data_IF_482905199831
#
_entry.id   IF_482905199831
#
_cell.length_a   1.000
_cell.length_b   1.000
_cell.length_c   1.000
_cell.angle_alpha   90.00
_cell.angle_beta   90.00
_cell.angle_gamma   90.00
#
_symmetry.space_group_name_H-M   'P 1'
#
loop_
_entity.id
_entity.type
_entity.pdbx_description
1 polymer ?
#
# COMPACT_ATOMS: atom_id res chain seq x y z
N UNK A 1 -15.64 4.79 11.92
CA UNK A 1 -14.76 4.65 12.07
C UNK A 1 -14.25 2.56 11.82
N UNK A 2 -15.79 2.31 12.33
CA UNK A 2 -15.50 0.66 11.64
C UNK A 2 -16.39 0.18 10.25
N UNK A 3 -16.52 0.72 9.55
CA UNK A 3 -16.98 0.91 7.99
C UNK A 3 -15.76 1.13 7.24
N UNK A 4 -14.82 1.87 7.86
CA UNK A 4 -13.88 2.05 6.96
C UNK A 4 -12.37 0.85 7.07
N UNK A 5 -12.17 0.06 8.15
CA UNK A 5 -11.53 -1.03 8.78
C UNK A 5 -12.74 -2.59 7.88
N UNK A 6 -13.79 -2.31 7.89
CA UNK A 6 -14.33 -3.62 7.07
C UNK A 6 -14.26 -3.64 5.75
N UNK A 7 -13.88 -1.90 5.47
CA UNK A 7 -13.59 -2.08 3.61
C UNK A 7 -12.73 -2.47 3.34
N UNK A 8 -11.63 -2.14 3.99
CA UNK A 8 -10.34 -2.44 3.97
C UNK A 8 -9.79 -3.75 4.31
N UNK A 9 -10.67 -4.72 5.03
CA UNK A 9 -10.69 -6.08 5.45
C UNK A 9 -10.67 -6.93 4.10
N UNK A 10 -12.19 -6.27 3.43
CA UNK A 10 -12.61 -6.63 2.46
C UNK A 10 -11.86 -6.77 1.45
N UNK A 11 -11.19 -5.66 0.76
CA UNK A 11 -10.52 -5.77 -0.26
C UNK A 11 -8.88 -6.37 -0.10
N UNK A 12 -8.53 -6.67 0.72
CA UNK A 12 -7.41 -7.54 1.28
C UNK A 12 -7.96 -8.96 1.00
N UNK A 13 -9.09 -9.32 1.50
CA UNK A 13 -9.93 -10.55 1.48
C UNK A 13 -9.73 -11.03 0.08
N UNK A 14 -10.31 -9.75 -0.97
CA UNK A 14 -10.58 -10.24 -2.07
C UNK A 14 -9.62 -10.43 -2.98
N UNK A 15 -8.65 -9.77 -2.32
CA UNK A 15 -7.03 -9.62 -3.48
C UNK A 15 -6.71 -10.89 -2.68
N UNK A 16 -6.64 -11.44 -1.70
CA UNK A 16 -5.77 -12.82 -1.38
C UNK A 16 -6.76 -13.60 -2.01
N UNK A 17 -8.18 -14.11 -1.88
CA UNK A 17 -9.32 -14.82 -2.99
C UNK A 17 -8.79 -14.64 -4.35
N UNK A 18 -8.38 -14.20 -4.64
CA UNK A 18 -8.37 -14.00 -6.70
C UNK A 18 -6.82 -14.19 -6.69
N UNK A 19 -5.84 -13.84 -5.78
CA UNK A 19 -4.41 -13.83 -6.55
C UNK A 19 -3.74 -14.96 -6.26
N UNK A 20 -4.04 -15.61 -4.54
CA UNK A 20 -3.56 -16.44 -4.04
C UNK A 20 -3.48 -18.15 -4.86
N UNK A 21 -4.77 -17.86 -5.59
CA UNK A 21 -4.93 -19.45 -6.47
C UNK A 21 -4.39 -19.09 -7.82
N UNK A 22 -4.43 -17.83 -8.02
CA UNK A 22 -3.63 -17.55 -9.61
C UNK A 22 -2.02 -17.78 -9.48
N UNK A 23 -1.73 -17.06 -8.27
CA UNK A 23 -0.27 -17.36 -8.32
C UNK A 23 0.39 -18.87 -8.03
N UNK A 24 -0.87 -19.54 -7.63
CA UNK A 24 -0.49 -20.67 -7.58
C UNK A 24 -0.56 -21.47 -8.61
N UNK A 25 -1.32 -21.40 -9.52
CA UNK A 25 -1.44 -22.17 -10.48
C UNK A 25 -0.41 -21.97 -11.84
N UNK A 26 0.29 -20.28 -11.64
CA UNK A 26 0.92 -20.12 -13.02
C UNK A 26 2.20 -20.34 -13.04
N UNK A 27 2.98 -21.09 -12.09
CA UNK A 27 4.65 -21.41 -11.62
C UNK A 27 5.69 -20.41 -11.83
N UNK A 28 5.00 -19.12 -11.83
CA UNK A 28 6.00 -17.89 -12.01
C UNK A 28 6.26 -17.56 -10.75
N UNK A 29 7.34 -17.78 -9.99
CA UNK A 29 8.04 -17.26 -8.77
C UNK A 29 8.23 -15.83 -8.79
N UNK A 30 8.00 -15.11 -9.99
CA UNK A 30 8.70 -13.99 -10.14
C UNK A 30 7.12 -12.73 -9.66
N UNK A 31 6.31 -12.77 -10.31
CA UNK A 31 4.99 -12.30 -10.24
C UNK A 31 4.56 -12.91 -8.81
N UNK A 32 4.79 -13.50 -8.11
CA UNK A 32 4.26 -14.05 -6.87
C UNK A 32 4.61 -13.19 -5.58
N UNK A 33 6.36 -12.73 -5.79
CA UNK A 33 7.39 -11.99 -5.39
C UNK A 33 6.87 -10.47 -5.41
N UNK A 34 6.65 -10.53 -6.32
CA UNK A 34 5.76 -8.60 -6.69
C UNK A 34 5.12 -8.35 -5.72
N UNK A 35 3.57 -9.58 -6.17
CA UNK A 35 2.29 -9.82 -5.33
C UNK A 35 2.91 -9.76 -3.90
N UNK A 36 3.38 -10.42 -3.42
CA UNK A 36 3.66 -10.53 -1.68
C UNK A 36 4.63 -9.17 -1.01
N UNK A 37 5.22 -8.45 -2.13
CA UNK A 37 5.69 -7.44 -1.87
C UNK A 37 4.47 -6.24 -1.49
N UNK A 38 4.05 -6.28 -2.50
CA UNK A 38 2.62 -5.19 -2.95
C UNK A 38 1.69 -5.41 -1.59
N UNK A 39 1.07 -6.52 -1.46
CA UNK A 39 0.88 -6.90 -0.78
C UNK A 39 1.09 -6.43 1.10
N UNK A 40 2.27 -6.96 1.29
CA UNK A 40 3.01 -6.43 2.47
C UNK A 40 3.05 -4.97 2.80
N UNK A 41 3.67 -4.43 1.78
CA UNK A 41 3.51 -2.98 1.99
C UNK A 41 1.95 -2.37 1.77
N UNK A 42 0.89 -2.84 1.38
CA UNK A 42 -0.56 -2.84 1.45
C UNK A 42 -0.74 -2.56 2.98
N UNK A 43 -0.71 -4.08 3.70
CA UNK A 43 -1.18 -4.59 4.72
C UNK A 43 -0.20 -4.16 5.92
N UNK A 44 1.30 -3.48 5.69
CA UNK A 44 1.80 -2.31 6.67
C UNK A 44 1.27 -1.33 6.48
N UNK A 45 0.96 -0.47 5.48
CA UNK A 45 0.34 0.84 5.47
C UNK A 45 -1.36 0.61 6.04
N UNK A 46 -1.83 -0.17 6.00
CA UNK A 46 -3.00 -0.16 6.98
C UNK A 46 -2.78 -0.94 8.34
N UNK A 47 -2.14 -1.49 8.56
CA UNK A 47 -1.66 -1.38 10.32
C UNK A 47 -1.39 -0.11 11.13
N UNK A 48 -0.15 0.12 10.29
CA UNK A 48 0.53 1.42 10.16
C UNK A 48 -0.98 2.69 10.90
N UNK A 49 -2.26 2.91 10.11
CA UNK A 49 -2.87 3.64 10.26
C UNK A 49 -4.11 3.17 11.07
N UNK A 50 -3.81 1.91 11.49
CA UNK A 50 -4.94 1.15 12.55
C UNK A 50 -4.11 1.67 13.61
N UNK A 51 -3.09 1.81 13.68
CA UNK A 51 -1.82 2.21 15.01
C UNK A 51 -2.28 3.39 15.82
N UNK A 52 -2.50 4.36 14.84
CA UNK A 52 -3.11 5.93 14.69
C UNK A 52 -1.58 6.14 14.71
N UNK A 53 -0.75 5.49 14.14
CA UNK A 53 0.59 6.25 13.65
C UNK A 53 0.16 7.32 12.99
N UNK A 54 0.61 8.58 12.57
CA UNK A 54 0.11 9.89 12.40
C UNK A 54 0.86 9.68 11.05
N UNK A 55 -0.03 8.51 9.80
CA UNK A 55 0.60 8.60 8.65
C UNK A 55 0.00 10.01 8.42
N UNK A 56 1.36 11.06 7.52
CA UNK A 56 1.41 12.20 6.92
C UNK A 56 -0.20 11.92 5.90
N UNK A 57 -1.22 12.71 5.87
CA UNK A 57 -2.21 12.14 4.70
C UNK A 57 -1.66 12.04 3.14
N UNK A 58 -2.54 11.45 2.36
CA UNK A 58 -1.95 11.25 0.85
C UNK A 58 -1.22 12.53 0.33
N UNK A 59 -1.76 13.51 0.65
CA UNK A 59 -1.45 15.09 0.28
C UNK A 59 0.11 14.66 0.81
N UNK A 60 -0.21 14.92 2.32
CA UNK A 60 1.21 15.38 2.49
C UNK A 60 2.80 14.44 2.62
N UNK A 61 2.24 12.96 1.72
CA UNK A 61 3.50 12.25 1.26
C UNK A 61 3.82 12.90 -0.44
N UNK A 62 2.55 13.37 -1.21
CA UNK A 62 3.12 13.59 -2.63
C UNK A 62 3.97 14.78 -2.36
N UNK A 63 3.41 16.06 -1.08
CA UNK A 63 3.92 17.28 -0.69
C UNK A 63 5.60 16.49 -0.01
N UNK A 64 6.21 15.97 0.64
CA UNK A 64 7.06 15.53 1.45
C UNK A 64 8.10 15.01 0.22
N UNK A 65 7.44 14.21 -0.77
CA UNK A 65 8.21 13.79 -2.63
C UNK A 65 8.43 15.03 -3.08
N UNK A 66 7.95 15.57 -2.97
CA UNK A 66 7.62 17.04 -4.61
C UNK A 66 8.28 18.19 -3.23
N UNK A 67 8.32 18.32 -2.26
CA UNK A 67 8.78 19.20 -1.60
C UNK A 67 10.33 19.51 -2.13
N UNK A 68 11.71 18.42 -1.96
CA UNK A 68 12.88 18.53 -2.44
C UNK A 68 12.87 18.54 -3.89
N UNK A 69 11.97 18.11 -4.61
CA UNK A 69 12.00 18.43 -6.18
C UNK A 69 11.89 20.20 -6.40
N UNK A 70 11.07 20.23 -5.61
CA UNK A 70 10.85 21.85 -5.61
C UNK A 70 11.79 22.85 -5.53
N UNK A 71 12.68 22.55 -4.14
CA UNK A 71 14.17 23.02 -3.92
C UNK A 71 14.88 23.12 -4.91
N UNK A 72 15.30 21.93 -5.29
CA UNK A 72 15.99 21.57 -6.40
C UNK A 72 16.08 21.93 -7.77
N UNK A 73 14.18 22.01 -8.02
CA UNK A 73 14.30 22.90 -9.53
C UNK A 73 14.17 24.72 -9.37
N UNK A 74 13.68 25.17 -8.39
CA UNK A 74 13.79 26.36 -8.04
C UNK A 74 14.08 26.87 -7.03
N UNK A 75 15.78 26.70 -6.52
CA UNK A 75 16.22 27.26 -5.67
C UNK A 75 16.08 28.47 -5.01
N UNK A 76 14.90 28.87 -4.25
CA UNK A 76 15.12 29.91 -3.28
C UNK A 76 14.40 29.33 -1.66
#
# INVERSE_FOLDING_TARGET
MWWSIAGVMFGIAVIVIVELPTLRMANRARERWWFAVLLAVGAGLYIALCLEVSLPSPAGWIITVYKPLGVALFGS
#
